data_IF_729429319051
#
_entry.id   IF_729429319051
#
_cell.length_a   1.000
_cell.length_b   1.000
_cell.length_c   1.000
_cell.angle_alpha   90.00
_cell.angle_beta   90.00
_cell.angle_gamma   90.00
#
_symmetry.space_group_name_H-M   'P 1'
#
loop_
_entity.id
_entity.type
_entity.pdbx_description
1 polymer ?
#
# COMPACT_ATOMS: atom_id res chain seq x y z
N UNK A 1 -29.69 43.08 -7.38
CA UNK A 1 -28.68 42.63 -6.30
C UNK A 1 -28.60 41.29 -6.26
N UNK A 2 -27.87 40.46 -7.08
CA UNK A 2 -28.08 38.78 -6.92
C UNK A 2 -26.24 38.48 -6.76
N UNK A 3 -26.62 37.65 -5.84
CA UNK A 3 -25.43 36.98 -4.95
C UNK A 3 -25.80 35.42 -5.60
N UNK A 4 -24.48 34.90 -6.57
CA UNK A 4 -24.23 33.83 -6.49
C UNK A 4 -23.15 33.59 -5.47
N UNK A 5 -24.00 32.10 -4.42
CA UNK A 5 -22.49 31.84 -3.95
C UNK A 5 -21.88 31.07 -4.37
N UNK A 6 -20.62 30.91 -5.02
CA UNK A 6 -19.12 30.35 -5.08
C UNK A 6 -19.01 29.25 -4.68
N UNK A 7 -19.65 28.47 -4.41
CA UNK A 7 -18.78 27.20 -3.38
C UNK A 7 -17.49 26.89 -3.68
N UNK A 8 -16.82 27.43 -3.08
CA UNK A 8 -15.19 27.89 -2.33
C UNK A 8 -14.70 26.49 -1.55
N UNK A 9 -14.22 25.47 -2.17
CA UNK A 9 -13.29 24.34 -1.50
C UNK A 9 -13.83 22.69 -1.38
N UNK A 10 -12.68 21.96 -1.51
CA UNK A 10 -11.81 21.98 -2.28
C UNK A 10 -12.38 20.40 -2.77
N UNK A 11 -12.06 20.02 -4.14
CA UNK A 11 -11.49 18.17 -4.07
C UNK A 11 -10.64 18.02 -3.51
N UNK A 12 -10.72 17.80 -2.25
CA UNK A 12 -9.45 17.08 -1.88
C UNK A 12 -9.02 15.36 -2.48
N UNK A 13 -7.90 16.10 -3.42
CA UNK A 13 -6.79 15.33 -3.97
C UNK A 13 -5.84 14.73 -2.88
N UNK A 14 -6.48 13.88 -1.88
CA UNK A 14 -5.57 13.55 -1.17
C UNK A 14 -4.69 12.52 -1.64
N UNK A 15 -3.41 13.05 -1.76
CA UNK A 15 -2.31 12.62 -2.07
C UNK A 15 -1.98 11.12 -0.81
N UNK A 16 -2.93 10.54 -0.94
CA UNK A 16 -2.46 10.03 0.28
C UNK A 16 -0.38 9.61 -0.28
N UNK A 17 -0.46 9.79 1.17
CA UNK A 17 1.38 9.42 1.03
C UNK A 17 1.19 7.61 0.97
N UNK A 18 1.08 7.04 -0.33
CA UNK A 18 1.39 5.74 -0.08
C UNK A 18 2.08 4.69 0.22
N UNK A 19 2.27 4.32 1.52
CA UNK A 19 3.55 3.35 2.50
C UNK A 19 3.37 2.53 1.45
N UNK A 20 4.73 2.46 0.57
CA UNK A 20 5.30 1.59 -0.43
C UNK A 20 6.25 1.34 0.03
N UNK A 21 5.88 -0.49 0.01
CA UNK A 21 7.46 -1.58 -0.08
C UNK A 21 7.64 -1.96 -1.53
N UNK A 22 8.62 -2.82 -0.84
CA UNK A 22 9.54 -3.76 -2.58
C UNK A 22 9.63 -5.18 -1.96
N UNK A 23 8.49 -6.32 -2.69
CA UNK A 23 8.89 -7.80 -2.47
C UNK A 23 10.78 -7.84 -2.74
N UNK A 24 11.04 -8.39 -1.74
CA UNK A 24 12.35 -8.77 -1.59
C UNK A 24 12.47 -10.22 -1.98
N UNK A 25 11.58 -11.12 -1.68
CA UNK A 25 11.22 -12.55 -1.75
C UNK A 25 9.75 -13.16 -1.71
N UNK A 26 10.05 -14.06 -2.56
CA UNK A 26 8.78 -15.24 -2.48
C UNK A 26 8.91 -16.55 -2.33
N UNK A 27 8.33 -16.91 -0.91
CA UNK A 27 8.61 -18.48 -0.44
C UNK A 27 7.22 -18.90 -0.27
N UNK A 28 7.02 -19.62 -1.86
CA UNK A 28 5.40 -20.09 -1.77
C UNK A 28 4.26 -18.86 -1.51
N UNK A 29 3.43 -19.00 -0.30
CA UNK A 29 2.68 -18.44 -0.41
C UNK A 29 2.96 -16.91 1.18
N UNK A 30 4.48 -17.13 1.41
CA UNK A 30 4.94 -16.44 1.80
C UNK A 30 5.84 -15.04 1.34
N UNK A 31 5.43 -13.96 1.98
CA UNK A 31 6.27 -12.46 0.88
C UNK A 31 7.17 -12.33 2.29
N UNK A 32 8.71 -12.11 1.97
CA UNK A 32 9.32 -10.81 2.36
C UNK A 32 8.92 -9.22 1.60
N UNK A 33 9.44 -8.53 2.22
CA UNK A 33 8.87 -6.96 2.29
C UNK A 33 9.67 -6.12 2.40
N UNK A 34 10.70 -5.42 1.86
CA UNK A 34 11.19 -4.48 2.81
C UNK A 34 10.48 -2.91 2.52
N UNK A 35 10.80 -1.92 3.40
CA UNK A 35 9.91 -0.71 3.36
C UNK A 35 11.38 0.34 3.84
N UNK A 36 10.93 1.66 3.76
CA UNK A 36 11.34 2.42 3.53
C UNK A 36 11.95 3.04 5.06
N UNK A 37 12.68 3.13 5.61
CA UNK A 37 12.76 3.36 6.83
C UNK A 37 11.82 4.44 8.01
N UNK A 38 11.46 4.40 9.06
CA UNK A 38 9.99 5.15 9.62
C UNK A 38 8.96 4.84 8.82
N UNK A 39 9.29 3.52 7.66
CA UNK A 39 7.63 3.44 7.01
C UNK A 39 6.89 1.91 6.87
N UNK A 40 7.60 1.29 8.29
CA UNK A 40 7.30 -0.43 8.16
C UNK A 40 6.20 -0.22 8.79
N UNK A 41 5.64 -1.23 8.88
CA UNK A 41 3.80 -1.71 8.72
C UNK A 41 4.32 -2.07 10.05
N UNK A 42 2.72 -2.54 11.09
CA UNK A 42 2.52 -3.27 12.04
C UNK A 42 2.51 -4.47 12.09
N UNK A 43 2.75 -5.66 12.95
CA UNK A 43 1.98 -7.18 12.63
C UNK A 43 0.80 -6.72 12.68
N UNK A 44 0.04 -7.86 11.90
CA UNK A 44 -1.39 -7.87 11.41
C UNK A 44 -1.91 -6.58 10.33
N UNK A 45 -1.15 -6.18 10.14
CA UNK A 45 -1.68 -4.69 8.91
C UNK A 45 -1.76 -5.64 7.52
N UNK A 46 -2.28 -5.28 6.37
CA UNK A 46 -2.26 -6.04 5.28
C UNK A 46 -1.54 -4.89 4.22
N UNK A 47 -1.04 -6.13 3.89
CA UNK A 47 -0.42 -5.27 2.49
C UNK A 47 -0.92 -5.89 1.12
N UNK A 48 -1.44 -4.73 0.61
CA UNK A 48 -1.97 -5.51 -1.35
C UNK A 48 -0.80 -4.99 -2.36
N UNK A 49 -0.47 -6.09 -2.94
CA UNK A 49 0.02 -6.17 -3.86
C UNK A 49 -1.11 -6.74 -5.14
N UNK A 50 -0.52 -5.34 -6.09
CA UNK A 50 -1.26 -4.68 -6.79
C UNK A 50 -0.13 -5.20 -8.52
N UNK A 51 -1.38 -6.15 -9.35
CA UNK A 51 -0.93 -6.48 -10.33
C UNK A 51 -1.61 -6.74 -11.58
N UNK A 52 -1.68 -7.52 -13.14
CA UNK A 52 -2.17 -7.71 -13.75
C UNK A 52 -2.04 -9.11 -14.01
N UNK A 53 -2.94 -9.73 -14.87
CA UNK A 53 -3.10 -11.20 -15.05
C UNK A 53 -2.20 -11.50 -16.56
N UNK A 54 -2.37 -12.88 -17.23
CA UNK A 54 -1.56 -12.57 -18.56
C UNK A 54 -2.71 -12.16 -19.35
N UNK A 55 -3.78 -11.58 -19.42
CA UNK A 55 -4.87 -11.11 -20.05
C UNK A 55 -4.80 -9.82 -19.69
N UNK A 56 -4.26 -9.17 -19.01
CA UNK A 56 -4.32 -7.85 -18.37
C UNK A 56 -5.40 -7.15 -17.45
N UNK A 57 -5.92 -8.29 -16.79
CA UNK A 57 -7.04 -7.97 -15.95
C UNK A 57 -6.33 -7.51 -14.71
N UNK A 58 -6.89 -6.66 -14.09
CA UNK A 58 -6.17 -5.85 -12.50
C UNK A 58 -6.20 -7.14 -11.23
N UNK A 59 -5.47 -7.58 -10.65
CA UNK A 59 -5.19 -8.86 -9.58
C UNK A 59 -4.58 -7.49 -8.31
N UNK A 60 -5.29 -8.09 -7.29
CA UNK A 60 -4.96 -7.29 -5.82
C UNK A 60 -4.60 -8.57 -4.87
N UNK A 61 -3.61 -8.76 -4.64
CA UNK A 61 -3.58 -10.01 -3.97
C UNK A 61 -3.10 -9.27 -2.49
N UNK A 62 -3.90 -9.36 -0.99
CA UNK A 62 -3.70 -9.58 -0.34
C UNK A 62 -3.22 -10.35 1.00
N UNK A 63 -2.35 -9.87 1.99
CA UNK A 63 -1.09 -10.29 2.48
C UNK A 63 -1.32 -9.55 4.09
N UNK A 64 -0.82 -10.49 4.99
CA UNK A 64 -1.20 -10.10 6.44
C UNK A 64 0.08 -9.94 7.02
N UNK A 65 1.03 -8.60 7.47
CA UNK A 65 1.94 -9.12 7.84
C UNK A 65 2.45 -9.73 9.22
N UNK A 66 3.00 -10.90 9.34
CA UNK A 66 3.21 -12.02 10.55
C UNK A 66 4.14 -11.48 11.82
N UNK A 67 5.61 -11.10 10.81
CA UNK A 67 6.98 -10.52 11.52
C UNK A 67 7.41 -9.75 11.06
N UNK A 68 8.08 -9.10 11.90
CA UNK A 68 9.36 -8.36 12.18
C UNK A 68 10.85 -8.81 12.02
N UNK A 69 11.66 -8.65 10.27
CA UNK A 69 12.56 -9.55 10.15
C UNK A 69 13.95 -8.85 10.34
N UNK A 70 13.83 -7.72 10.90
CA UNK A 70 14.82 -6.35 10.92
C UNK A 70 15.24 -5.83 9.69
N UNK A 71 16.28 -5.16 9.57
CA UNK A 71 16.63 -4.23 8.26
C UNK A 71 15.61 -3.86 7.45
N UNK A 72 14.05 -3.28 8.09
CA UNK A 72 13.59 -2.45 7.47
C UNK A 72 12.60 -3.38 6.48
N UNK A 73 12.52 -5.20 6.89
CA UNK A 73 11.52 -6.72 6.41
C UNK A 73 10.99 -6.46 7.06
N UNK A 74 9.65 -6.82 6.38
CA UNK A 74 8.47 -7.77 7.00
C UNK A 74 8.75 -9.11 6.48
N UNK A 75 7.95 -9.58 7.16
CA UNK A 75 7.00 -11.28 6.34
C UNK A 75 5.15 -11.09 6.55
N UNK A 76 5.22 -11.10 5.29
CA UNK A 76 3.51 -11.48 5.02
C UNK A 76 3.12 -12.36 4.04
#
# INVERSE_FOLDING_TARGET
>A
MRINPTPSSPAVSTLEEQNLGRIAQIIGPVLDVVFPPGKMPNIYNALVVKGRDTIGQQINVTCEVQQLLGNNRVRA
#
